data_IF_421945280632
#
_entry.id   IF_421945280632
#
_cell.length_a   1.000
_cell.length_b   1.000
_cell.length_c   1.000
_cell.angle_alpha   90.00
_cell.angle_beta   90.00
_cell.angle_gamma   90.00
#
_symmetry.space_group_name_H-M   'P 1'
#
loop_
_entity.id
_entity.type
_entity.pdbx_description
1 polymer ?
#
# COMPACT_ATOMS: atom_id res chain seq x y z
N UNK A 1 31.63 -16.28 16.84
CA UNK A 1 29.90 -16.53 16.66
C UNK A 1 29.66 -15.38 16.71
N UNK A 2 29.60 -13.96 17.68
CA UNK A 2 28.92 -12.91 16.98
C UNK A 2 29.08 -12.67 15.99
N UNK A 3 30.40 -12.47 15.43
CA UNK A 3 30.62 -11.84 14.54
C UNK A 3 30.33 -12.19 12.98
N UNK A 4 30.14 -13.65 12.58
CA UNK A 4 29.20 -14.09 12.04
C UNK A 4 28.03 -14.21 11.93
N UNK A 5 27.34 -13.88 12.88
CA UNK A 5 25.77 -13.61 12.85
C UNK A 5 25.65 -11.92 12.84
N UNK A 6 26.82 -10.92 12.84
CA UNK A 6 26.82 -9.34 12.54
C UNK A 6 26.81 -9.67 10.48
N UNK A 7 27.96 -10.20 10.24
CA UNK A 7 28.09 -10.56 9.43
C UNK A 7 26.60 -10.75 8.34
N UNK A 8 26.51 -12.22 8.81
CA UNK A 8 25.28 -12.68 8.08
C UNK A 8 24.07 -11.37 7.78
N UNK A 9 23.83 -10.75 9.18
CA UNK A 9 22.69 -9.63 9.16
C UNK A 9 23.13 -8.63 7.98
N UNK A 10 24.41 -7.92 8.24
CA UNK A 10 24.74 -6.78 6.77
C UNK A 10 24.53 -7.62 5.17
N UNK A 11 24.82 -8.56 5.39
CA UNK A 11 24.64 -9.87 4.26
C UNK A 11 23.25 -9.63 3.75
N UNK A 12 22.47 -10.00 4.69
CA UNK A 12 21.23 -10.53 4.58
C UNK A 12 20.19 -8.47 4.31
N UNK A 13 20.92 -7.58 4.64
CA UNK A 13 20.69 -6.66 4.39
C UNK A 13 20.83 -5.93 3.23
N UNK A 14 22.16 -6.47 2.23
CA UNK A 14 22.74 -6.43 1.57
C UNK A 14 22.44 -6.83 0.20
N UNK A 15 21.72 -7.87 0.67
CA UNK A 15 20.91 -8.40 -0.65
C UNK A 15 20.23 -7.60 -1.74
N UNK A 16 19.95 -7.92 -2.79
CA UNK A 16 19.50 -6.74 -3.83
C UNK A 16 18.16 -7.34 -3.45
N UNK A 17 17.51 -5.62 -3.19
CA UNK A 17 15.69 -6.21 -3.15
C UNK A 17 15.42 -6.80 -4.12
N UNK A 18 14.63 -7.50 -4.51
CA UNK A 18 14.21 -8.16 -5.93
C UNK A 18 12.82 -7.81 -5.72
N UNK A 19 12.58 -6.74 -5.25
CA UNK A 19 10.93 -5.73 -5.68
C UNK A 19 11.07 -5.28 -7.38
N UNK A 20 10.31 -5.41 -7.99
CA UNK A 20 10.35 -4.20 -9.38
C UNK A 20 10.52 -3.00 -8.78
N UNK A 21 11.16 -2.34 -9.78
CA UNK A 21 11.14 -0.61 -9.54
C UNK A 21 9.48 -0.47 -9.84
N UNK A 22 8.64 -1.17 -10.72
CA UNK A 22 7.28 -0.69 -10.32
C UNK A 22 6.42 -0.58 -9.44
N UNK A 23 7.01 -1.96 -8.33
CA UNK A 23 6.49 -1.90 -7.15
C UNK A 23 7.04 -1.04 -5.66
N UNK A 24 8.50 -0.48 -6.10
CA UNK A 24 8.44 0.83 -5.38
C UNK A 24 7.50 2.14 -5.10
N UNK A 25 7.59 1.99 -7.10
CA UNK A 25 7.15 3.56 -7.17
C UNK A 25 5.30 3.20 -6.58
N UNK A 26 4.70 1.92 -6.84
CA UNK A 26 3.48 2.05 -6.36
C UNK A 26 3.01 1.91 -4.69
N UNK A 27 4.40 1.59 -4.18
CA UNK A 27 3.94 1.72 -2.66
C UNK A 27 4.39 3.01 -2.52
N UNK A 28 4.88 3.86 -3.47
CA UNK A 28 5.38 5.76 -3.07
C UNK A 28 4.15 5.89 -3.18
N UNK A 29 3.11 5.82 -4.20
CA UNK A 29 1.82 6.21 -4.71
C UNK A 29 0.93 6.24 -4.05
N UNK A 30 0.72 4.59 -3.11
CA UNK A 30 0.12 4.18 -2.65
C UNK A 30 -0.16 5.03 -0.71
N UNK A 31 1.31 5.12 -0.17
CA UNK A 31 1.36 6.20 0.59
C UNK A 31 0.75 7.21 0.43
N UNK A 32 1.08 8.13 -0.36
CA UNK A 32 0.46 9.43 -0.59
C UNK A 32 -1.10 9.53 -0.80
N UNK A 33 -1.16 8.68 -1.77
CA UNK A 33 -3.29 8.38 -1.32
C UNK A 33 -3.51 8.08 -0.17
N UNK A 34 -3.21 7.34 0.74
CA UNK A 34 -3.45 7.32 2.33
C UNK A 34 -3.63 8.45 2.94
N UNK A 35 -2.22 9.39 2.87
CA UNK A 35 -2.48 10.51 3.52
C UNK A 35 -3.11 11.71 2.74
N UNK A 36 -3.21 11.01 1.39
CA UNK A 36 -4.63 12.36 0.84
C UNK A 36 -5.74 12.13 1.37
N UNK A 37 -6.28 10.57 1.72
CA UNK A 37 -7.54 10.74 2.15
C UNK A 37 -7.62 11.52 3.90
N UNK A 38 -6.77 11.40 4.46
CA UNK A 38 -6.41 11.94 6.10
C UNK A 38 -6.59 14.11 5.49
N UNK A 39 -5.77 14.28 4.08
CA UNK A 39 -5.76 15.39 4.53
C UNK A 39 -7.50 15.75 4.00
N UNK A 40 -8.10 14.75 2.77
CA UNK A 40 -9.73 15.00 2.39
C UNK A 40 -10.46 15.18 3.76
N UNK A 41 -10.46 14.37 5.39
CA UNK A 41 -11.06 14.89 6.21
C UNK A 41 -10.97 16.27 6.60
N UNK A 42 -9.52 16.40 6.90
CA UNK A 42 -9.07 17.89 7.76
C UNK A 42 -9.73 18.82 6.57
N UNK A 43 -9.17 18.78 5.32
CA UNK A 43 -10.02 20.09 4.56
C UNK A 43 -11.48 20.20 4.39
N UNK A 44 -12.34 18.89 4.68
CA UNK A 44 -14.02 18.30 4.98
C UNK A 44 -13.96 19.08 6.08
N UNK A 45 -13.44 19.45 7.36
CA UNK A 45 -13.97 20.03 8.53
C UNK A 45 -13.50 21.07 8.17
N UNK A 46 -12.35 21.66 7.98
CA UNK A 46 -11.96 23.77 7.57
C UNK A 46 -13.20 24.13 6.98
N UNK A 47 -13.36 23.42 5.40
CA UNK A 47 -14.42 24.14 4.55
C UNK A 47 -15.66 24.09 5.40
N UNK A 48 -15.92 22.93 6.04
CA UNK A 48 -17.43 22.86 6.88
C UNK A 48 -17.75 24.40 7.85
N UNK A 49 -16.48 24.17 8.69
CA UNK A 49 -16.79 25.50 9.38
C UNK A 49 -16.54 26.82 8.96
N UNK A 50 -15.65 27.10 7.92
CA UNK A 50 -15.26 28.39 7.16
C UNK A 50 -16.28 28.69 6.38
N UNK A 51 -17.22 27.49 6.27
CA UNK A 51 -18.44 28.38 4.83
C UNK A 51 -19.51 27.83 5.60
N UNK A 52 -19.92 27.87 6.86
CA UNK A 52 -21.09 27.34 7.56
C UNK A 52 -22.43 28.68 7.67
N UNK A 53 -22.08 29.82 6.95
CA UNK A 53 -22.83 30.96 6.69
C UNK A 53 -23.45 31.09 5.59
N UNK A 54 -22.57 29.84 4.30
CA UNK A 54 -22.87 30.06 3.16
C UNK A 54 -23.98 29.19 2.72
N UNK A 55 -24.84 29.63 1.50
CA UNK A 55 -26.00 28.93 1.45
C UNK A 55 -26.09 28.71 -0.24
N UNK A 56 -25.87 27.78 -0.95
CA UNK A 56 -25.57 27.24 -2.42
C UNK A 56 -26.71 26.33 -2.78
N UNK A 57 -27.79 26.77 -3.89
CA UNK A 57 -28.79 26.25 -3.90
C UNK A 57 -30.22 25.59 -2.62
N UNK A 58 -30.27 26.67 -1.97
CA UNK A 58 -30.74 26.70 -0.45
C UNK A 58 -30.26 25.61 0.14
N UNK A 59 -28.93 24.92 0.48
CA UNK A 59 -28.59 24.08 0.76
C UNK A 59 -27.16 24.75 1.30
N UNK A 60 -26.96 24.36 2.85
CA UNK A 60 -25.30 24.99 3.37
C UNK A 60 -24.17 24.14 2.47
N UNK A 61 -23.06 25.05 2.07
CA UNK A 61 -22.12 24.24 1.68
C UNK A 61 -21.48 23.42 3.06
N UNK A 62 -21.69 22.83 4.03
CA UNK A 62 -21.36 21.93 4.49
C UNK A 62 -22.17 20.71 4.04
N UNK A 63 -23.28 20.55 3.66
CA UNK A 63 -24.08 19.30 3.09
C UNK A 63 -23.37 19.26 1.77
N UNK A 64 -22.89 20.33 0.91
CA UNK A 64 -22.37 20.35 -0.51
C UNK A 64 -20.95 19.30 -0.15
N UNK A 65 -20.05 19.57 0.48
CA UNK A 65 -19.35 19.15 1.04
C UNK A 65 -19.44 17.79 1.59
N UNK A 66 -20.28 17.59 1.83
CA UNK A 66 -20.26 15.91 2.43
C UNK A 66 -21.04 15.06 1.07
N UNK A 67 -21.83 15.44 0.41
CA UNK A 67 -22.29 15.12 -1.16
C UNK A 67 -20.87 14.51 -2.00
N UNK A 68 -19.73 15.59 -2.14
CA UNK A 68 -18.81 15.65 -2.94
C UNK A 68 -17.74 14.66 -2.13
N UNK A 69 -17.46 14.67 -0.68
CA UNK A 69 -16.16 14.13 -0.14
C UNK A 69 -16.92 12.65 -0.06
N UNK A 70 -17.50 12.09 -0.25
CA UNK A 70 -18.06 10.52 -0.06
C UNK A 70 -17.80 9.81 -1.64
N UNK A 71 -18.06 10.40 -2.61
CA UNK A 71 -17.35 9.68 -3.72
C UNK A 71 -16.42 9.83 -3.60
N UNK A 72 -15.69 11.23 -3.42
CA UNK A 72 -14.27 11.18 -3.79
C UNK A 72 -13.42 10.17 -2.69
N UNK A 73 -14.14 9.65 -1.53
CA UNK A 73 -13.10 8.92 -0.21
C UNK A 73 -13.08 7.58 -0.97
N UNK A 74 -14.61 6.96 -1.36
CA UNK A 74 -14.58 5.95 -2.85
C UNK A 74 -14.18 5.82 -3.89
N UNK A 75 -13.96 6.70 -4.29
CA UNK A 75 -12.73 6.71 -5.60
C UNK A 75 -11.31 6.38 -4.73
N UNK A 76 -11.27 7.07 -4.15
CA UNK A 76 -9.49 6.80 -3.31
C UNK A 76 -9.28 5.80 -3.07
N UNK A 77 -9.99 5.06 -2.27
CA UNK A 77 -10.00 3.30 -2.05
C UNK A 77 -10.12 2.84 -3.10
N UNK A 78 -11.39 2.97 -4.12
CA UNK A 78 -11.05 2.25 -5.49
C UNK A 78 -9.51 2.27 -6.12
N UNK A 79 -8.98 3.50 -6.33
CA UNK A 79 -7.73 3.76 -7.00
C UNK A 79 -6.59 2.77 -5.89
N UNK A 80 -7.15 2.64 -4.77
CA UNK A 80 -5.78 1.79 -3.87
C UNK A 80 -5.80 0.83 -4.40
N UNK A 81 -7.11 0.21 -4.17
CA UNK A 81 -7.37 -1.21 -4.40
C UNK A 81 -7.17 -2.03 -6.05
N UNK A 82 -7.53 -1.21 -6.93
CA UNK A 82 -7.11 -1.21 -7.74
C UNK A 82 -5.44 -1.16 -8.72
N UNK A 83 -4.98 -0.67 -8.24
CA UNK A 83 -3.18 -0.78 -8.13
C UNK A 83 -2.61 -1.86 -7.13
N UNK A 84 -3.46 -1.95 -6.25
CA UNK A 84 -2.86 -3.37 -5.48
C UNK A 84 -3.20 -4.83 -5.84
N UNK A 85 -4.38 -4.52 -6.79
CA UNK A 85 -4.66 -5.94 -7.49
C UNK A 85 -3.75 -6.18 -8.77
N UNK A 86 -3.29 -4.34 -9.37
CA UNK A 86 -2.45 -4.88 -10.79
C UNK A 86 -0.87 -4.54 -10.00
N UNK A 87 -0.32 -4.25 -9.41
CA UNK A 87 1.42 -4.64 -8.87
C UNK A 87 1.44 -5.50 -7.22
N UNK A 88 0.27 -5.87 -6.32
CA UNK A 88 0.66 -7.14 -5.48
C UNK A 88 0.46 -8.40 -5.93
N UNK A 89 -0.06 -8.49 -7.41
CA UNK A 89 0.24 -9.93 -7.55
C UNK A 89 1.47 -10.25 -7.65
N UNK A 90 2.34 -9.75 -8.39
CA UNK A 90 3.84 -9.56 -8.40
C UNK A 90 4.45 -9.99 -7.80
N UNK A 91 4.31 -9.47 -6.06
CA UNK A 91 4.97 -9.55 -5.34
C UNK A 91 4.94 -11.40 -4.47
N UNK A 92 3.49 -11.97 -4.02
CA UNK A 92 3.00 -12.37 -3.85
C UNK A 92 3.18 -14.03 -4.59
N UNK A 93 3.22 -13.60 -5.75
CA UNK A 93 3.38 -14.96 -6.91
C UNK A 93 5.55 -15.09 -6.62
N UNK A 94 6.53 -14.09 -6.03
CA UNK A 94 7.54 -14.71 -5.85
C UNK A 94 8.06 -15.33 -4.36
N UNK A 95 7.22 -14.50 -3.36
CA UNK A 95 7.36 -15.11 -2.00
C UNK A 95 7.08 -16.77 -2.22
N UNK A 96 5.48 -17.02 -2.81
CA UNK A 96 5.84 -18.27 -2.97
C UNK A 96 6.54 -19.80 -3.85
N UNK A 97 7.39 -19.00 -4.53
CA UNK A 97 7.60 -20.16 -5.49
C UNK A 97 9.55 -19.54 -4.54
N UNK A 98 10.15 -18.84 -3.77
CA UNK A 98 10.73 -18.78 -2.51
C UNK A 98 10.84 -20.04 -1.86
N UNK A 99 10.00 -19.94 -0.95
CA UNK A 99 9.33 -21.21 -0.17
C UNK A 99 9.18 -22.48 -0.79
N UNK A 100 8.71 -22.30 -1.88
CA UNK A 100 8.69 -23.86 -2.48
C UNK A 100 9.97 -24.46 -3.10
N UNK A 101 11.09 -23.21 -3.52
CA UNK A 101 12.63 -23.99 -3.94
C UNK A 101 13.03 -24.09 -2.67
N UNK A 102 13.04 -23.57 -1.76
CA UNK A 102 13.87 -24.14 -0.43
C UNK A 102 13.02 -25.57 0.04
N UNK A 103 11.66 -25.20 0.60
CA UNK A 103 11.31 -26.77 0.77
C UNK A 103 11.40 -27.87 0.03
N UNK A 104 11.91 -27.59 -1.43
CA UNK A 104 12.26 -28.60 -2.39
C UNK A 104 13.80 -28.93 -1.94
N UNK A 105 14.56 -28.00 -2.06
CA UNK A 105 16.05 -28.01 -1.54
C UNK A 105 16.52 -28.54 -0.29
N UNK A 106 15.69 -28.73 1.22
CA UNK A 106 15.72 -29.17 2.13
C UNK A 106 15.43 -30.94 1.94
N UNK A 107 14.59 -31.16 0.91
CA UNK A 107 14.12 -32.70 1.32
C UNK A 107 15.13 -33.69 0.26
N UNK A 108 16.26 -33.95 0.96
CA UNK A 108 17.22 -34.68 0.34
C UNK A 108 16.20 -36.49 -0.27
N UNK A 109 16.13 -36.64 -1.49
CA UNK A 109 15.46 -37.84 -2.36
C UNK A 109 16.11 -38.43 -1.75
N UNK A 110 15.45 -39.38 -0.50
CA UNK A 110 15.62 -40.52 -0.41
C UNK A 110 15.42 -41.50 -1.00
N UNK A 111 16.08 -41.85 -1.98
CA UNK A 111 15.91 -43.15 -3.16
C UNK A 111 16.18 -44.12 -1.96
N UNK A 112 15.22 -45.26 -1.46
CA UNK A 112 15.07 -46.04 -0.62
C UNK A 112 15.92 -47.27 -1.98
N UNK A 113 16.48 -47.92 -2.10
CA UNK A 113 17.09 -48.95 -2.91
C UNK A 113 16.57 -50.00 -1.85
#
# INVERSE_FOLDING_TARGET
>A
MVRELIQAGIAAVNAPDERSEEEIIWLTIRGWLVISRIATIILMILISEFTEEYYIANLSVSVWVIIISIPLFILLSFFITLGDRHYGTNSSKREGKGEINNIAQKRPIIRRK
#
